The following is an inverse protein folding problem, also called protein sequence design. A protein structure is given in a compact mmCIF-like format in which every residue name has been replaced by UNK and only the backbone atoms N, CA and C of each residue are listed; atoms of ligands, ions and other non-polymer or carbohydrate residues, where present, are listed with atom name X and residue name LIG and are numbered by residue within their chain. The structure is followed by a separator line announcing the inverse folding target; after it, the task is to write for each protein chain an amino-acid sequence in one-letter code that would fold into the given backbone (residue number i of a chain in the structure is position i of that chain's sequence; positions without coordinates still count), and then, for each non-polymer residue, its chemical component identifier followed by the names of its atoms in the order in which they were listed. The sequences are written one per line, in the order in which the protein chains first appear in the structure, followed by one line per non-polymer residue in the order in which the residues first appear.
data_IF_960121605695
#
_entry.id   IF_960121605695
#
_cell.length_a   1.000
_cell.length_b   1.000
_cell.length_c   1.000
_cell.angle_alpha   90.00
_cell.angle_beta   90.00
_cell.angle_gamma   90.00
#
_symmetry.space_group_name_H-M   'P 1'
#
loop_
_entity.id
_entity.type
_entity.pdbx_description
1 polymer ?
#
# COMPACT_ATOMS: atom_id res chain seq x y z
N UNK A 1 1.84 9.96 12.93
CA UNK A 1 2.35 9.59 11.53
C UNK A 1 1.39 9.31 10.56
N UNK A 2 1.49 9.76 9.61
CA UNK A 2 0.49 9.91 8.58
C UNK A 2 1.15 8.83 7.54
N UNK A 3 0.12 7.48 7.07
CA UNK A 3 0.71 6.59 6.38
C UNK A 3 1.08 7.26 5.18
N UNK A 4 0.39 7.87 4.65
CA UNK A 4 0.94 8.41 3.02
C UNK A 4 2.48 9.14 3.38
N UNK A 5 2.59 10.22 4.05
CA UNK A 5 4.14 10.65 4.51
C UNK A 5 5.37 9.33 4.92
N UNK A 6 4.96 8.55 5.07
CA UNK A 6 5.84 7.63 5.51
C UNK A 6 5.69 6.61 3.80
N UNK A 7 4.62 6.24 3.61
CA UNK A 7 4.88 5.52 2.26
C UNK A 7 6.07 6.92 0.86
N UNK A 8 5.99 8.26 0.88
CA UNK A 8 6.88 9.07 0.24
C UNK A 8 7.77 8.48 0.81
N UNK A 9 8.36 8.87 2.27
CA UNK A 9 9.76 8.33 2.76
C UNK A 9 10.34 7.54 2.02
N UNK A 10 9.47 5.86 2.05
CA UNK A 10 9.65 4.57 1.80
C UNK A 10 10.15 4.78 0.27
N UNK A 11 9.65 5.31 -0.31
CA UNK A 11 9.86 5.55 -2.12
C UNK A 11 11.33 6.02 -1.68
N UNK A 12 11.43 7.25 -1.30
CA UNK A 12 12.49 8.01 -1.49
C UNK A 12 13.43 7.12 -0.75
N UNK A 13 13.71 6.21 0.10
CA UNK A 13 14.87 5.35 0.48
C UNK A 13 15.30 4.41 -0.46
N UNK A 14 14.02 3.88 -1.42
CA UNK A 14 14.16 2.79 -1.82
C UNK A 14 15.27 3.70 -3.55
N UNK A 15 14.79 5.05 -3.37
CA UNK A 15 15.39 5.61 -5.00
C UNK A 15 16.79 5.91 -4.25
N UNK A 16 17.31 6.01 -2.99
CA UNK A 16 18.94 6.27 -2.08
C UNK A 16 19.40 5.31 -2.11
N UNK A 17 18.90 4.01 -2.34
CA UNK A 17 19.58 2.61 -1.87
C UNK A 17 19.86 1.89 -3.70
N UNK A 18 19.62 3.09 -4.34
CA UNK A 18 19.67 2.61 -5.75
C UNK A 18 19.00 1.44 -6.28
N UNK A 19 17.37 0.97 -6.18
CA UNK A 19 16.69 0.03 -5.93
C UNK A 19 16.31 0.40 -7.52
N UNK A 20 16.24 -0.71 -8.38
CA UNK A 20 15.62 -0.35 -9.77
C UNK A 20 14.71 0.10 -9.93
N UNK A 21 14.20 0.99 -10.99
CA UNK A 21 13.15 2.06 -11.05
C UNK A 21 11.72 1.48 -11.37
N UNK A 22 12.28 0.05 -11.95
CA UNK A 22 10.64 -0.99 -12.31
C UNK A 22 10.00 -1.23 -10.80
N UNK A 23 11.08 -1.35 -9.83
CA UNK A 23 10.81 -2.30 -7.84
C UNK A 23 10.57 -1.06 -7.38
N UNK A 24 11.06 0.01 -7.61
CA UNK A 24 10.37 1.50 -7.25
C UNK A 24 8.93 1.81 -7.62
N UNK A 25 8.48 1.65 -8.75
CA UNK A 25 7.54 1.82 -9.40
C UNK A 25 6.71 0.76 -8.53
N UNK A 26 6.68 -0.31 -9.04
CA UNK A 26 5.96 -1.56 -8.47
C UNK A 26 5.62 -1.34 -6.84
N UNK A 27 6.40 -1.15 -5.90
CA UNK A 27 6.33 -0.58 -4.81
C UNK A 27 5.23 0.62 -4.61
N UNK A 28 5.62 1.38 -5.03
CA UNK A 28 4.70 2.36 -5.67
C UNK A 28 3.03 2.37 -5.59
N UNK A 29 2.64 1.35 -6.58
CA UNK A 29 1.89 1.34 -6.72
C UNK A 29 1.01 0.52 -6.35
N UNK A 30 1.83 -0.95 -5.70
CA UNK A 30 1.34 -1.82 -4.54
C UNK A 30 0.32 -0.66 -3.49
N UNK A 31 1.16 0.22 -2.84
CA UNK A 31 0.91 0.98 -1.90
C UNK A 31 -0.01 1.86 -1.73
N UNK A 32 0.07 2.64 -3.06
CA UNK A 32 -0.75 3.40 -3.42
C UNK A 32 -2.68 2.63 -3.83
N UNK A 33 -2.65 1.13 -4.36
CA UNK A 33 -3.71 0.26 -4.07
C UNK A 33 -4.13 -0.20 -2.76
N UNK A 34 -3.27 -0.28 -1.91
CA UNK A 34 -3.21 -0.58 -0.50
C UNK A 34 -4.11 0.60 0.19
N UNK A 35 -3.76 2.01 0.00
CA UNK A 35 -4.11 3.16 0.30
C UNK A 35 -5.44 3.45 -0.03
N UNK A 36 -5.77 3.68 -1.52
CA UNK A 36 -7.38 3.21 -1.98
C UNK A 36 -8.09 2.37 -1.62
N UNK A 37 -8.10 1.53 -0.91
CA UNK A 37 -8.63 0.32 -0.55
C UNK A 37 -8.72 0.70 0.90
N UNK A 38 -7.92 1.07 1.79
CA UNK A 38 -8.26 1.59 3.31
C UNK A 38 -9.42 2.67 3.13
N UNK A 39 -9.05 3.67 2.23
CA UNK A 39 -9.97 5.23 2.06
C UNK A 39 -11.34 4.30 1.65
N UNK A 40 -11.39 3.39 0.87
CA UNK A 40 -12.77 2.95 0.70
C UNK A 40 -13.46 1.86 1.54
N UNK A 41 -12.70 1.71 2.29
CA UNK A 41 -13.01 1.00 3.98
C UNK A 41 -13.34 2.02 5.27
N UNK A 42 -13.26 3.35 5.07
CA UNK A 42 -13.37 4.28 5.71
C UNK A 42 -12.00 3.88 7.50
N UNK A 43 -11.24 3.84 6.51
CA UNK A 43 -10.12 3.54 7.52
C UNK A 43 -8.98 4.81 6.86
N UNK A 44 -8.54 5.49 8.61
CA UNK A 44 -7.76 6.70 8.42
C UNK A 44 -6.46 6.35 8.22
N UNK A 45 -6.08 7.63 7.54
CA UNK A 45 -4.57 7.69 6.88
C UNK A 45 -3.39 8.07 8.23
N UNK A 46 -3.41 7.16 8.96
CA UNK A 46 -2.51 7.10 10.19
C UNK A 46 -1.71 5.65 10.34
N UNK A 47 -0.70 5.52 10.69
CA UNK A 47 0.18 4.33 11.18
C UNK A 47 -0.23 3.54 12.45
N UNK A 48 -0.79 4.15 13.59
CA UNK A 48 -1.08 3.83 14.33
C UNK A 48 -2.02 2.99 14.55
N UNK A 49 -3.30 2.82 13.25
CA UNK A 49 -4.43 2.39 13.24
C UNK A 49 -4.10 1.19 12.76
N UNK A 50 -3.30 0.82 11.69
CA UNK A 50 -3.04 -0.05 10.96
C UNK A 50 -2.39 -1.36 11.95
N UNK A 51 -3.39 -2.67 11.46
CA UNK A 51 -3.06 -3.82 12.69
C UNK A 51 -2.85 -5.33 11.39
N UNK A 52 -2.86 -6.36 11.88
CA UNK A 52 -2.65 -7.08 10.50
C UNK A 52 -3.76 -7.70 10.43
N UNK A 53 -5.10 -7.67 10.70
CA UNK A 53 -6.06 -7.70 10.05
C UNK A 53 -7.05 -7.05 9.30
N UNK A 54 -5.96 -5.42 9.06
CA UNK A 54 -6.24 -4.61 7.81
C UNK A 54 -5.11 -5.35 6.57
N UNK A 55 -4.16 -6.50 6.88
CA UNK A 55 -3.29 -6.39 5.71
C UNK A 55 -3.86 -8.33 5.28
N UNK A 56 -4.63 -8.75 6.47
CA UNK A 56 -5.30 -10.09 6.24
C UNK A 56 -6.77 -9.76 5.21
N UNK A 57 -7.71 -8.70 5.36
CA UNK A 57 -8.38 -8.38 4.40
C UNK A 57 -8.12 -7.38 3.30
N UNK A 58 -7.40 -6.78 3.12
CA UNK A 58 -6.53 -6.23 1.98
C UNK A 58 -6.14 -7.75 1.34
N UNK A 59 -5.39 -8.76 1.30
CA UNK A 59 -5.11 -9.52 0.72
C UNK A 59 -6.12 -10.45 0.29
N UNK A 60 -7.43 -10.68 1.14
CA UNK A 60 -8.62 -10.74 0.41
C UNK A 60 -9.22 -10.98 -0.66
N UNK A 61 -9.54 -8.91 -0.26
CA UNK A 61 -9.78 -8.18 -1.63
C UNK A 61 -9.29 -8.17 -2.25
N UNK A 62 -7.99 -8.33 -2.55
CA UNK A 62 -7.06 -8.69 -3.74
C UNK A 62 -6.91 -10.13 -4.60
N UNK A 63 -7.11 -10.85 -3.75
CA UNK A 63 -8.17 -12.15 -4.36
C UNK A 63 -9.05 -12.14 -5.16
N UNK A 64 -10.30 -11.63 -4.45
CA UNK A 64 -11.14 -11.41 -5.00
C UNK A 64 -11.64 -10.24 -5.75
N UNK A 65 -10.94 -9.29 -6.22
CA UNK A 65 -10.33 -8.64 -7.34
C UNK A 65 -9.90 -9.09 -8.52
N UNK A 66 -8.81 -9.57 -8.25
CA UNK A 66 -8.03 -10.71 -9.58
C UNK A 66 -8.99 -11.41 -9.81
N UNK A 67 -9.71 -11.91 -8.98
CA UNK A 67 -11.08 -13.05 -9.60
C UNK A 67 -11.86 -12.83 -10.75
N UNK A 68 -12.37 -11.58 -10.38
CA UNK A 68 -13.61 -10.58 -11.36
C UNK A 68 -13.03 -10.15 -12.30
N UNK A 69 -11.49 -9.87 -12.40
CA UNK A 69 -11.03 -9.79 -13.89
C UNK A 69 -10.87 -10.83 -14.51
N UNK A 70 -10.32 -11.92 -13.70
CA UNK A 70 -10.37 -13.78 -15.13
C UNK A 70 -11.59 -13.75 -15.89
#
# INVERSE_FOLDING_TARGET
MLLSALVDEFLLDCRSRRLAPKTVSWYGANLRYFREWLAAVGQPDALATFTLAHGRRYSQWLTERTARRA
#
